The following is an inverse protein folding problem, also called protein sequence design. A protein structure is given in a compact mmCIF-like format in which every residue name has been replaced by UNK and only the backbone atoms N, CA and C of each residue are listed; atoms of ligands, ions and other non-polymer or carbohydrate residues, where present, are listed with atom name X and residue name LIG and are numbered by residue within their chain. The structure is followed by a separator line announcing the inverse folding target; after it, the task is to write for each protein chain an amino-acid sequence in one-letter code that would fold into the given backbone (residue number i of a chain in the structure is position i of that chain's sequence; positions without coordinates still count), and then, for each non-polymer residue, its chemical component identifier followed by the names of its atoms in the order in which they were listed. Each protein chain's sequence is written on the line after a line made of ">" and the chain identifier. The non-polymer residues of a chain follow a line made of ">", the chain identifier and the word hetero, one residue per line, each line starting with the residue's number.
data_IF_696978255408
#
_entry.id   IF_696978255408
#
_cell.length_a   1.000
_cell.length_b   1.000
_cell.length_c   1.000
_cell.angle_alpha   90.00
_cell.angle_beta   90.00
_cell.angle_gamma   90.00
#
_symmetry.space_group_name_H-M   'P 1'
#
loop_
_entity.id
_entity.type
_entity.pdbx_description
1 polymer ?
#
# COMPACT_ATOMS: atom_id res chain seq x y z
N UNK A 1 -9.86 -21.43 -26.00
CA UNK A 1 -11.49 -22.18 -24.69
C UNK A 1 -11.15 -23.15 -24.18
N UNK A 2 -9.72 -22.61 -23.21
CA UNK A 2 -9.20 -23.81 -22.14
C UNK A 2 -10.39 -24.22 -21.21
N UNK A 3 -11.03 -25.21 -21.41
CA UNK A 3 -11.59 -26.32 -20.40
C UNK A 3 -10.82 -26.56 -19.19
N UNK A 4 -11.09 -25.78 -17.99
CA UNK A 4 -10.54 -26.12 -16.48
C UNK A 4 -11.86 -26.80 -15.75
N UNK A 5 -10.55 -28.22 -15.78
CA UNK A 5 -11.20 -29.26 -14.95
C UNK A 5 -12.67 -28.71 -13.71
N UNK A 6 -13.51 -28.51 -13.68
CA UNK A 6 -13.85 -29.00 -12.21
C UNK A 6 -13.97 -29.75 -11.42
N UNK A 7 -13.14 -29.73 -11.06
CA UNK A 7 -12.36 -30.66 -9.41
C UNK A 7 -11.46 -30.38 -7.98
N UNK A 8 -11.96 -28.86 -8.08
CA UNK A 8 -11.11 -28.33 -6.93
C UNK A 8 -12.26 -28.26 -5.92
N UNK A 9 -11.74 -29.01 -5.03
CA UNK A 9 -12.84 -29.29 -3.55
C UNK A 9 -12.64 -28.17 -2.62
N UNK A 10 -10.94 -27.13 -3.11
CA UNK A 10 -10.66 -25.84 -2.21
C UNK A 10 -11.35 -25.05 -2.44
N UNK A 11 -11.70 -24.52 -1.39
CA UNK A 11 -12.40 -22.35 -1.51
C UNK A 11 -11.32 -21.87 -2.16
N UNK A 12 -11.60 -20.65 -3.04
CA UNK A 12 -11.12 -20.02 -3.50
C UNK A 12 -11.19 -19.20 -3.10
N UNK A 13 -10.12 -18.00 -2.62
CA UNK A 13 -10.63 -16.30 -1.79
C UNK A 13 -9.20 -15.43 -2.75
N UNK A 14 -9.56 -14.25 -3.01
CA UNK A 14 -8.75 -13.38 -3.19
C UNK A 14 -8.35 -12.15 -2.83
N UNK A 15 -7.14 -11.89 -2.21
CA UNK A 15 -6.55 -11.33 -1.37
C UNK A 15 -6.29 -9.58 -1.72
N UNK A 16 -7.09 -8.79 -1.35
CA UNK A 16 -6.94 -7.29 -1.82
C UNK A 16 -5.86 -6.95 -0.77
N UNK A 17 -4.79 -6.42 -1.10
CA UNK A 17 -3.31 -5.36 -0.36
C UNK A 17 -3.86 -3.86 -0.27
N UNK A 18 -3.06 -3.21 0.14
CA UNK A 18 -3.12 -1.53 -0.05
C UNK A 18 -3.25 -1.23 -1.57
N UNK A 19 -2.48 -2.19 -2.74
CA UNK A 19 -2.06 -1.80 -4.03
C UNK A 19 -3.04 -1.97 -4.75
N UNK A 20 -3.65 -1.22 -5.95
CA UNK A 20 -3.94 -1.31 -7.08
C UNK A 20 -4.12 -2.64 -8.02
N UNK A 21 -3.30 -3.10 -8.50
CA UNK A 21 -2.88 -4.26 -9.32
C UNK A 21 -3.75 -5.99 -8.60
N UNK A 22 -4.22 -5.68 -7.60
CA UNK A 22 -5.25 -6.59 -6.91
C UNK A 22 -6.18 -6.60 -7.35
N UNK A 23 -7.29 -5.73 -7.05
CA UNK A 23 -8.68 -5.84 -7.61
C UNK A 23 -8.78 -5.86 -9.16
N UNK A 24 -7.65 -5.76 -10.58
CA UNK A 24 -7.51 -5.83 -11.22
C UNK A 24 -7.71 -7.75 -11.72
N UNK A 25 -6.32 -7.88 -10.71
CA UNK A 25 -6.82 -9.46 -10.82
C UNK A 25 -7.64 -10.04 -10.59
N UNK A 26 -8.28 -9.61 -9.67
CA UNK A 26 -10.02 -10.06 -9.47
C UNK A 26 -10.80 -10.32 -10.10
N UNK A 27 -10.92 -9.14 -10.61
CA UNK A 27 -12.07 -8.34 -11.97
C UNK A 27 -11.71 -9.27 -13.38
N UNK A 28 -10.44 -9.47 -13.51
CA UNK A 28 -9.73 -10.37 -14.59
C UNK A 28 -10.19 -11.66 -14.42
N UNK A 29 -10.10 -12.29 -13.24
CA UNK A 29 -10.18 -14.02 -12.52
C UNK A 29 -11.64 -14.02 -12.68
N UNK A 30 -12.41 -13.34 -12.70
CA UNK A 30 -13.36 -13.24 -12.76
C UNK A 30 -14.37 -13.63 -13.76
N UNK A 31 -13.68 -12.50 -14.96
CA UNK A 31 -13.72 -12.27 -16.46
C UNK A 31 -13.37 -13.81 -17.13
N UNK A 32 -12.20 -14.67 -16.28
CA UNK A 32 -11.95 -15.86 -17.07
C UNK A 32 -12.76 -16.86 -16.45
N UNK A 33 -13.99 -16.74 -15.53
CA UNK A 33 -14.99 -17.88 -15.22
C UNK A 33 -14.03 -18.76 -14.10
N UNK A 34 -12.98 -18.00 -13.70
CA UNK A 34 -12.03 -18.45 -12.24
C UNK A 34 -12.98 -18.65 -11.24
N UNK A 35 -13.05 -20.18 -10.31
CA UNK A 35 -14.13 -20.27 -9.62
C UNK A 35 -13.40 -19.44 -7.84
N UNK A 36 -14.61 -18.63 -7.90
CA UNK A 36 -13.88 -17.11 -6.64
C UNK A 36 -14.91 -17.83 -5.76
N UNK A 37 -15.16 -18.10 -4.19
CA UNK A 37 -16.09 -18.06 -2.86
C UNK A 37 -15.72 -16.84 -2.60
N UNK A 38 -14.96 -15.90 -2.64
CA UNK A 38 -14.80 -15.08 -1.58
C UNK A 38 -13.53 -13.78 -1.70
N UNK A 39 -13.41 -12.96 -1.47
CA UNK A 39 -12.90 -11.72 -1.89
C UNK A 39 -12.52 -10.67 -0.84
N UNK A 40 -11.60 -10.71 -0.20
CA UNK A 40 -10.87 -10.07 1.30
C UNK A 40 -9.95 -9.42 1.27
N UNK A 41 -10.42 -8.11 1.54
CA UNK A 41 -9.52 -6.46 1.86
C UNK A 41 -8.85 -6.40 2.92
N UNK A 42 -7.87 -6.35 3.66
CA UNK A 42 -6.87 -6.22 4.70
C UNK A 42 -6.88 -4.59 4.75
N UNK A 43 -7.97 -3.92 5.57
CA UNK A 43 -7.62 -2.35 5.79
C UNK A 43 -7.23 -2.30 6.47
N UNK A 44 -5.98 -1.32 6.50
CA UNK A 44 -5.23 -0.77 7.07
C UNK A 44 -5.40 0.33 7.91
N UNK A 45 -5.42 0.49 9.11
CA UNK A 45 -5.73 1.76 10.06
C UNK A 45 -4.67 2.64 9.93
N UNK A 46 -4.15 3.86 10.39
CA UNK A 46 -3.25 4.81 10.44
C UNK A 46 -2.94 5.04 12.15
N UNK A 47 -4.34 5.32 12.54
CA UNK A 47 -4.72 5.58 13.94
C UNK A 47 -6.19 4.79 14.11
N UNK A 48 -6.65 4.73 15.46
CA UNK A 48 -7.97 4.18 15.82
C UNK A 48 -9.23 5.26 14.73
N UNK A 49 -8.53 6.32 14.21
CA UNK A 49 -10.21 7.12 14.09
C UNK A 49 -9.25 7.77 12.11
N UNK A 50 -8.00 7.01 11.82
CA UNK A 50 -7.94 7.80 10.45
C UNK A 50 -7.01 6.50 9.84
N UNK A 51 -7.85 6.41 8.43
CA UNK A 51 -7.49 5.05 7.74
C UNK A 51 -6.11 5.14 7.45
N UNK A 52 -5.31 4.21 6.60
CA UNK A 52 -4.44 4.61 5.95
C UNK A 52 -4.47 4.62 4.32
N UNK A 53 -5.77 4.75 4.03
CA UNK A 53 -5.93 5.53 2.43
C UNK A 53 -6.09 6.55 2.50
N UNK A 54 -6.31 7.72 2.12
CA UNK A 54 -6.74 9.07 1.58
C UNK A 54 -7.70 9.15 0.96
N UNK A 55 -9.00 10.05 1.55
CA UNK A 55 -10.36 9.99 1.00
C UNK A 55 -10.57 9.54 -0.34
N UNK A 56 -9.76 9.80 -1.39
CA UNK A 56 -10.56 9.55 -2.51
C UNK A 56 -10.23 7.81 -2.99
N UNK A 57 -8.97 7.19 -2.57
CA UNK A 57 -9.04 5.68 -2.29
C UNK A 57 -10.32 5.37 -1.68
N UNK A 58 -11.09 6.04 -0.63
CA UNK A 58 -11.81 5.41 0.26
C UNK A 58 -13.45 5.07 -0.19
N UNK A 59 -13.50 6.73 -1.15
CA UNK A 59 -14.32 6.53 -2.01
C UNK A 59 -14.63 5.86 -3.57
N UNK A 60 -13.30 5.51 -3.44
CA UNK A 60 -13.49 4.65 -4.87
C UNK A 60 -13.27 2.93 -4.22
N UNK A 61 -12.71 2.40 -3.44
CA UNK A 61 -13.12 1.47 -2.49
C UNK A 61 -14.66 1.18 -2.48
N UNK A 62 -15.23 1.76 -2.06
CA UNK A 62 -16.72 2.10 -1.85
C UNK A 62 -17.28 1.29 -3.25
N UNK A 63 -17.15 2.87 -4.07
CA UNK A 63 -17.28 2.27 -5.35
C UNK A 63 -17.64 1.33 -6.38
N UNK A 64 -16.16 0.79 -6.35
CA UNK A 64 -15.74 -0.75 -6.56
C UNK A 64 -16.16 -1.76 -5.64
N UNK A 65 -16.49 -2.04 -4.66
CA UNK A 65 -17.60 -3.23 -3.83
C UNK A 65 -18.81 -2.97 -4.20
N UNK A 66 -19.55 -1.33 -4.50
CA UNK A 66 -21.14 -1.87 -5.10
C UNK A 66 -20.74 -2.40 -6.11
N UNK A 67 -19.92 -2.15 -7.52
CA UNK A 67 -19.55 -2.26 -8.92
C UNK A 67 -19.49 -4.44 -9.06
N UNK A 68 -18.81 -4.39 -7.83
CA UNK A 68 -18.31 -5.96 -7.79
C UNK A 68 -20.15 -6.37 -7.07
N UNK A 69 -20.04 -6.39 -6.30
CA UNK A 69 -22.01 -6.78 -5.92
C UNK A 69 -22.83 -6.69 -7.11
N UNK A 70 -22.79 -5.64 -7.82
CA UNK A 70 -23.86 -5.66 -8.82
C UNK A 70 -23.52 -6.59 -9.98
N UNK A 71 -22.13 -6.09 -10.43
CA UNK A 71 -22.03 -6.82 -11.82
C UNK A 71 -21.56 -8.54 -11.85
N UNK A 72 -21.27 -9.41 -10.38
CA UNK A 72 -20.69 -10.26 -10.26
C UNK A 72 -21.65 -10.94 -9.20
N UNK A 73 -22.46 -10.38 -8.05
CA UNK A 73 -23.49 -10.98 -7.15
C UNK A 73 -22.00 -11.29 -5.91
N UNK A 74 -20.66 -11.02 -5.81
CA UNK A 74 -20.11 -11.10 -4.83
C UNK A 74 -19.63 -9.61 -4.01
N UNK A 75 -19.46 -10.12 -2.57
CA UNK A 75 -19.31 -9.22 -1.55
C UNK A 75 -17.79 -9.21 -1.50
N UNK A 76 -17.06 -7.90 -1.02
CA UNK A 76 -15.56 -7.74 -0.34
C UNK A 76 -15.78 -7.69 0.84
N UNK A 77 -15.17 -8.27 1.13
CA UNK A 77 -15.12 -8.52 3.16
C UNK A 77 -13.91 -7.83 3.33
N UNK A 78 -14.34 -6.87 4.18
CA UNK A 78 -13.15 -6.03 4.85
C UNK A 78 -12.49 -6.52 6.09
N UNK A 79 -11.95 -6.79 5.99
CA UNK A 79 -11.06 -7.59 7.65
C UNK A 79 -10.05 -6.57 7.82
N UNK A 80 -9.84 -6.22 9.46
CA UNK A 80 -8.91 -5.48 10.34
C UNK A 80 -8.05 -5.64 11.08
N UNK A 81 -6.54 -5.63 10.79
CA UNK A 81 -5.74 -5.84 11.42
C UNK A 81 -6.30 -5.74 13.28
N UNK A 82 -5.54 -6.66 14.29
CA UNK A 82 -6.04 -6.31 15.80
C UNK A 82 -5.37 -4.96 16.21
N UNK A 83 -4.35 -4.41 15.73
CA UNK A 83 -3.53 -3.31 16.05
C UNK A 83 -3.88 -2.22 14.51
N UNK A 84 -3.64 -0.75 15.22
CA UNK A 84 -3.41 -0.28 14.21
C UNK A 84 -2.06 0.54 14.05
N UNK A 85 -1.62 1.59 13.10
CA UNK A 85 -0.30 1.29 12.67
C UNK A 85 0.51 1.80 13.98
N UNK A 86 -0.27 3.09 14.47
CA UNK A 86 0.71 4.12 15.28
C UNK A 86 0.33 2.93 16.55
N UNK A 87 -0.47 2.08 17.08
CA UNK A 87 -0.44 1.37 18.20
C UNK A 87 1.11 0.25 18.15
N UNK A 88 1.24 -0.04 16.82
CA UNK A 88 2.37 -1.11 17.01
C UNK A 88 3.65 0.23 16.20
N UNK A 89 3.83 1.37 15.82
CA UNK A 89 4.79 2.13 15.77
C UNK A 89 5.42 2.38 17.28
N UNK A 90 4.67 3.02 18.31
CA UNK A 90 4.58 3.18 19.53
C UNK A 90 4.96 1.57 20.50
N UNK A 91 5.17 0.64 20.17
CA UNK A 91 5.04 -0.36 20.52
C UNK A 91 6.75 -0.64 20.86
N UNK A 92 6.79 -1.10 22.23
CA UNK A 92 8.20 -1.27 22.57
C UNK A 92 8.96 -2.38 22.47
N UNK A 93 10.03 -2.70 22.08
CA UNK A 93 10.63 -4.10 21.79
C UNK A 93 11.57 -4.48 22.76
N UNK A 94 10.79 -5.55 22.98
CA UNK A 94 11.31 -6.31 24.29
C UNK A 94 12.09 -7.34 23.89
N UNK A 95 12.34 -7.82 22.79
CA UNK A 95 13.02 -8.47 22.16
C UNK A 95 15.03 -8.68 22.77
N UNK A 96 15.15 -9.89 24.08
CA UNK A 96 16.73 -9.73 24.22
C UNK A 96 17.69 -9.69 23.07
N UNK A 97 17.35 -10.15 21.75
CA UNK A 97 18.23 -10.35 20.47
C UNK A 97 18.14 -9.00 19.70
N UNK A 98 17.15 -8.10 20.10
CA UNK A 98 17.18 -6.73 18.90
C UNK A 98 18.41 -5.70 19.92
N UNK A 99 18.87 -5.11 18.91
CA UNK A 99 19.55 -3.91 19.25
C UNK A 99 19.40 -2.59 19.56
N UNK A 100 17.87 -2.85 19.02
CA UNK A 100 16.81 -1.74 19.51
C UNK A 100 15.80 -2.05 20.89
N UNK A 101 16.49 -2.95 21.65
CA UNK A 101 15.54 -3.45 22.68
C UNK A 101 15.26 -1.98 23.61
N UNK A 102 13.93 -1.84 24.40
CA UNK A 102 13.68 -0.69 24.84
C UNK A 102 13.52 0.53 24.26
N UNK A 103 13.93 0.53 23.32
CA UNK A 103 12.80 1.77 22.32
C UNK A 103 11.77 1.26 21.45
N UNK A 104 10.78 2.12 20.97
CA UNK A 104 9.99 2.29 20.25
C UNK A 104 10.30 1.41 18.84
N UNK A 105 9.26 0.57 18.22
CA UNK A 105 9.27 0.23 16.78
C UNK A 105 9.49 1.34 15.96
N UNK A 106 9.23 2.54 15.58
CA UNK A 106 9.12 3.66 14.96
C UNK A 106 8.89 3.36 13.03
N UNK A 107 9.49 4.21 12.32
CA UNK A 107 8.93 3.97 11.23
C UNK A 107 9.45 1.92 10.46
N UNK A 108 8.69 1.53 9.63
CA UNK A 108 9.41 0.57 9.39
C UNK A 108 10.14 0.28 8.31
N UNK A 109 11.37 -0.61 8.63
CA UNK A 109 12.94 -0.35 7.39
C UNK A 109 12.60 -1.52 6.46
N UNK A 110 12.41 -0.89 5.44
CA UNK A 110 12.48 -1.28 4.13
C UNK A 110 13.22 -2.87 3.56
N UNK A 111 13.77 -3.49 4.20
CA UNK A 111 13.85 -4.75 4.72
C UNK A 111 13.16 -5.53 5.95
N UNK A 112 11.96 -6.08 5.85
CA UNK A 112 11.62 -6.58 6.75
C UNK A 112 10.26 -6.09 7.30
N UNK A 113 10.09 -4.58 6.37
CA UNK A 113 8.84 -3.73 6.89
C UNK A 113 7.53 -4.62 7.83
N UNK A 114 7.68 -4.32 9.21
CA UNK A 114 7.00 -4.69 10.24
C UNK A 114 5.09 -4.35 10.14
N UNK A 115 5.09 -3.25 9.00
CA UNK A 115 3.63 -2.98 8.78
C UNK A 115 3.09 -3.91 7.98
N UNK A 116 4.36 -4.71 7.12
CA UNK A 116 3.71 -5.40 6.33
C UNK A 116 3.25 -7.05 6.86
N UNK A 117 3.84 -7.27 7.70
CA UNK A 117 3.85 -8.78 8.34
C UNK A 117 3.36 -8.34 9.73
N UNK A 118 3.07 -7.71 10.13
CA UNK A 118 2.26 -7.36 11.41
C UNK A 118 0.57 -7.00 11.47
N UNK A 119 0.31 -6.04 10.48
CA UNK A 119 -1.16 -5.40 9.68
C UNK A 119 -1.70 -5.89 8.74
N UNK A 120 -0.80 -6.87 7.67
CA UNK A 120 -1.47 -7.48 6.76
C UNK A 120 -1.10 -9.00 6.21
N UNK A 121 -0.05 -9.08 6.70
CA UNK A 121 -0.01 -10.97 6.35
C UNK A 121 -0.68 -11.51 7.82
N UNK A 122 -0.15 -11.27 8.85
CA UNK A 122 -0.96 -11.84 10.00
C UNK A 122 -2.73 -11.82 9.89
N UNK A 123 -2.68 -10.90 9.29
CA UNK A 123 -4.48 -10.56 9.55
C UNK A 123 -5.44 -11.35 8.36
N UNK A 124 -4.45 -11.34 7.06
CA UNK A 124 -5.07 -12.63 5.76
C UNK A 124 -4.50 -13.89 6.49
N UNK A 125 -3.15 -14.38 7.36
CA UNK A 125 -3.15 -15.58 7.32
C UNK A 125 -4.36 -16.04 8.85
N UNK A 126 -5.18 -15.07 9.31
CA UNK A 126 -5.99 -15.94 9.87
C UNK A 126 -7.35 -16.33 9.49
N UNK A 127 -7.63 -16.23 8.35
CA UNK A 127 -8.12 -16.92 6.80
C UNK A 127 -7.47 -18.23 6.55
N UNK A 128 -9.19 -19.40 6.38
CA UNK A 128 -8.88 -20.60 6.39
C UNK A 128 -7.69 -20.99 5.51
N UNK A 129 -6.49 -21.52 6.19
CA UNK A 129 -5.67 -22.50 5.44
C UNK A 129 -5.44 -23.32 4.57
N UNK A 130 -6.47 -24.18 4.34
CA UNK A 130 -7.25 -25.02 3.52
C UNK A 130 -7.47 -24.28 2.29
N UNK A 131 -7.25 -22.98 1.74
CA UNK A 131 -8.40 -22.09 0.42
C UNK A 131 -6.59 -21.92 -0.28
N UNK A 132 -7.12 -21.94 -1.90
CA UNK A 132 -6.24 -21.46 -2.69
C UNK A 132 -6.43 -19.84 -2.41
N UNK A 133 -5.31 -18.84 -2.35
CA UNK A 133 -5.38 -17.57 -2.18
C UNK A 133 -5.03 -17.39 -3.62
N UNK A 134 -5.89 -16.28 -4.71
CA UNK A 134 -4.99 -15.73 -6.05
C UNK A 134 -4.29 -14.25 -5.11
N UNK A 135 -3.09 -13.78 -5.98
CA UNK A 135 -2.85 -12.86 -5.39
C UNK A 135 -2.66 -11.87 -7.20
N UNK A 136 -2.62 -10.55 -6.95
CA UNK A 136 -2.45 -9.60 -8.26
C UNK A 136 -1.06 -9.75 -8.19
N UNK A 137 -0.47 -10.76 -9.30
CA UNK A 137 1.65 -10.37 -9.42
C UNK A 137 1.04 -10.07 -10.92
N UNK A 138 1.64 -9.71 -11.55
CA UNK A 138 1.85 -9.06 -13.55
C UNK A 138 2.72 -10.22 -13.38
N UNK A 139 3.04 -10.38 -15.02
CA UNK A 139 3.89 -11.40 -15.53
C UNK A 139 5.38 -10.39 -15.35
N UNK A 140 5.09 -9.56 -15.79
CA UNK A 140 6.34 -8.31 -15.70
C UNK A 140 7.11 -7.95 -13.81
N UNK A 141 6.73 -8.71 -13.01
CA UNK A 141 6.63 -8.06 -11.51
C UNK A 141 7.87 -9.73 -11.06
N UNK A 142 8.50 -10.48 -11.97
CA UNK A 142 9.72 -12.08 -11.30
C UNK A 142 9.85 -11.72 -10.43
N UNK A 143 10.36 -10.52 -9.65
CA UNK A 143 10.62 -10.33 -8.12
C UNK A 143 9.85 -10.63 -7.29
N UNK A 144 8.80 -10.45 -7.64
CA UNK A 144 6.99 -11.25 -6.59
C UNK A 144 7.34 -12.20 -6.86
N UNK A 145 7.33 -13.44 -7.83
CA UNK A 145 6.81 -14.35 -8.16
C UNK A 145 7.04 -16.02 -6.33
N UNK A 146 8.13 -15.35 -6.09
CA UNK A 146 8.76 -16.04 -4.72
C UNK A 146 8.12 -16.03 -3.63
N UNK A 147 6.75 -15.57 -3.34
CA UNK A 147 5.45 -15.52 -2.32
C UNK A 147 4.74 -16.64 -3.68
N UNK A 148 4.63 -17.02 -4.45
CA UNK A 148 3.66 -18.02 -5.13
C UNK A 148 3.80 -19.57 -4.50
N UNK A 149 3.28 -20.34 -4.68
CA UNK A 149 3.23 -21.79 -4.46
C UNK A 149 1.71 -22.61 -4.56
N UNK A 150 2.05 -23.66 -3.75
CA UNK A 150 0.51 -24.82 -4.58
C UNK A 150 -0.70 -24.14 -3.89
N UNK A 151 -0.51 -22.90 -2.73
CA UNK A 151 -1.98 -22.45 -2.12
C UNK A 151 -2.06 -20.96 -2.43
N UNK A 152 -0.94 -20.72 -3.64
CA UNK A 152 -0.81 -19.33 -3.81
C UNK A 152 -0.83 -18.76 -5.10
N UNK A 153 -1.60 -18.57 -5.92
CA UNK A 153 -1.57 -18.66 -7.78
C UNK A 153 -1.37 -16.99 -7.83
N UNK A 154 -1.31 -16.93 -8.85
CA UNK A 154 -1.53 -15.04 -9.67
C UNK A 154 -2.32 -15.65 -11.27
N UNK A 155 -3.44 -15.34 -11.22
CA UNK A 155 -4.59 -15.29 -12.62
C UNK A 155 -3.63 -14.56 -13.75
N UNK A 156 -2.93 -13.24 -12.98
CA UNK A 156 -2.46 -12.30 -14.33
C UNK A 156 -1.18 -13.29 -14.80
N UNK A 157 -0.06 -13.91 -14.31
CA UNK A 157 1.21 -14.39 -14.35
C UNK A 157 0.36 -15.43 -15.36
N UNK A 158 -0.59 -16.20 -15.29
CA UNK A 158 -1.22 -17.14 -15.87
C UNK A 158 -1.66 -17.05 -17.29
N UNK A 159 -2.42 -15.73 -17.39
CA UNK A 159 -3.16 -14.85 -18.25
C UNK A 159 -1.72 -14.63 -19.44
N UNK A 160 -0.58 -14.47 -18.82
CA UNK A 160 0.02 -13.56 -19.42
C UNK A 160 -0.07 -12.33 -19.10
N UNK A 161 -0.29 -11.47 -18.48
CA UNK A 161 -0.60 -9.93 -18.39
C UNK A 161 0.05 -9.30 -17.46
N UNK A 162 0.84 -7.92 -18.00
CA UNK A 162 1.31 -6.81 -17.81
C UNK A 162 0.54 -6.23 -16.70
N UNK A 163 1.21 -4.85 -15.76
CA UNK A 163 1.23 -4.08 -14.93
C UNK A 163 0.18 -3.14 -16.28
N UNK A 164 0.61 -2.95 -17.53
CA UNK A 164 0.33 -2.11 -18.43
C UNK A 164 -0.91 -2.35 -19.05
N UNK A 165 -1.11 -3.77 -19.32
CA UNK A 165 -2.63 -4.05 -19.81
C UNK A 165 -3.47 -4.23 -18.69
N UNK A 166 -3.08 -4.29 -17.08
CA UNK A 166 -4.15 -4.30 -16.37
C UNK A 166 -4.68 -2.66 -15.76
N UNK A 167 -3.58 -1.76 -16.48
CA UNK A 167 -4.20 -0.31 -16.07
C UNK A 167 -4.72 0.30 -16.91
N UNK A 168 -4.91 -0.20 -18.16
CA UNK A 168 -5.51 -0.43 -19.65
C UNK A 168 -6.78 -1.00 -19.92
N UNK A 169 -6.53 -1.84 -18.84
CA UNK A 169 -8.49 -2.70 -18.47
C UNK A 169 -9.10 -2.04 -17.36
N UNK A 170 -8.83 -1.46 -16.21
CA UNK A 170 -9.28 -0.33 -15.75
C UNK A 170 -10.04 0.83 -15.94
N UNK A 171 -8.94 1.60 -16.77
CA UNK A 171 -9.59 2.53 -17.21
C UNK A 171 -10.68 2.46 -18.41
N UNK A 172 -10.52 1.41 -18.86
CA UNK A 172 -11.93 0.84 -20.04
C UNK A 172 -12.89 0.73 -19.59
N UNK A 173 -12.63 -0.13 -18.27
CA UNK A 173 -14.02 -0.37 -16.95
C UNK A 173 -14.10 0.81 -16.08
N UNK A 174 -13.55 1.98 -16.03
CA UNK A 174 -14.33 2.61 -14.78
C UNK A 174 -13.53 1.85 -13.84
N UNK A 175 -12.31 1.17 -13.85
CA UNK A 175 -11.95 0.90 -11.94
C UNK A 175 -10.78 1.38 -12.28
N UNK A 176 -10.18 2.68 -12.53
CA UNK A 176 -8.97 3.44 -12.25
C UNK A 176 -9.18 4.35 -11.69
N UNK A 177 -8.66 3.90 -10.18
CA UNK A 177 -8.71 4.74 -8.90
C UNK A 177 -7.81 6.05 -9.04
N UNK A 178 -8.81 7.15 -8.71
CA UNK A 178 -8.12 9.08 -9.26
C UNK A 178 -6.84 9.17 -8.03
N UNK A 179 -6.78 7.99 -7.55
CA UNK A 179 -4.63 8.27 -6.98
C UNK A 179 -4.16 8.35 -8.25
N UNK A 180 -4.33 7.58 -9.06
CA UNK A 180 -2.91 7.65 -10.61
C UNK A 180 -3.29 8.70 -11.48
N UNK A 181 -4.08 9.91 -11.20
CA UNK A 181 -3.75 11.05 -11.72
C UNK A 181 -3.25 11.78 -11.07
N UNK A 182 -2.60 11.50 -10.10
CA UNK A 182 -1.54 12.39 -9.02
C UNK A 182 0.04 11.66 -8.82
N UNK A 183 -0.24 9.84 -8.95
CA UNK A 183 0.52 9.15 -8.37
C UNK A 183 0.95 7.84 -8.97
N UNK A 184 1.94 7.69 -9.31
CA UNK A 184 2.56 6.35 -9.72
C UNK A 184 2.03 4.95 -8.88
N UNK A 185 1.82 5.07 -7.91
CA UNK A 185 1.44 4.17 -6.42
C UNK A 185 0.44 4.50 -5.68
N UNK A 186 -0.30 3.10 -5.52
CA UNK A 186 -0.98 3.26 -4.55
C UNK A 186 -0.50 3.10 -2.93
N UNK A 187 -1.08 2.91 -2.33
CA UNK A 187 -0.55 2.83 -0.66
C UNK A 187 -1.05 3.83 0.68
N UNK A 188 -0.56 3.40 1.65
CA UNK A 188 -0.67 3.88 2.91
C UNK A 188 -0.17 5.52 2.39
N UNK A 189 -0.91 6.38 2.94
CA UNK A 189 -0.47 7.80 2.81
C UNK A 189 1.10 8.16 3.81
N UNK A 190 1.17 7.33 4.70
CA UNK A 190 2.52 7.57 5.92
C UNK A 190 3.78 6.59 5.17
N UNK A 191 3.22 5.78 4.18
CA UNK A 191 4.58 4.93 3.40
C UNK A 191 5.65 5.24 3.03
N UNK A 192 7.09 4.78 3.42
CA UNK A 192 8.42 5.40 3.74
C UNK A 192 8.67 5.21 2.11
N UNK A 193 7.57 4.30 0.98
CA UNK A 193 7.92 4.23 -0.10
C UNK A 193 7.34 5.56 -1.24
N UNK A 194 6.76 6.39 -0.25
CA UNK A 194 5.56 7.60 -1.59
C UNK A 194 7.04 8.34 -1.60
N UNK A 195 7.25 8.82 -3.08
CA UNK A 195 7.62 9.21 -3.59
C UNK A 195 7.42 11.29 -2.93
N UNK A 196 8.21 12.12 -3.85
CA UNK A 196 8.25 13.22 -3.32
C UNK A 196 7.81 14.53 -3.58
N UNK A 197 6.81 14.01 -5.06
CA UNK A 197 5.44 14.74 -5.40
C UNK A 197 4.39 14.10 -4.33
N UNK A 198 3.84 12.56 -3.87
CA UNK A 198 3.04 12.23 -3.31
C UNK A 198 3.07 13.03 -1.59
N UNK A 199 4.43 12.89 -1.53
CA UNK A 199 4.21 13.68 0.36
C UNK A 199 4.19 14.84 0.59
N UNK A 200 4.68 15.88 -1.05
CA UNK A 200 4.50 17.53 -1.57
C UNK A 200 2.64 17.68 -1.43
N UNK A 201 2.02 16.61 -1.83
CA UNK A 201 0.33 16.57 -2.34
C UNK A 201 -0.22 16.18 -0.80
N UNK A 202 0.62 15.36 -0.22
CA UNK A 202 -0.28 15.29 1.16
C UNK A 202 0.03 16.42 2.22
N UNK A 203 0.92 16.97 2.16
CA UNK A 203 1.34 18.29 3.10
C UNK A 203 0.51 19.00 2.21
N UNK A 204 -0.20 19.74 1.42
CA UNK A 204 -0.95 20.04 1.04
C UNK A 204 -1.98 20.57 1.21
N UNK A 205 -2.61 19.10 0.81
CA UNK A 205 -3.92 18.86 0.83
C UNK A 205 -4.55 17.84 1.95
N UNK A 206 -3.77 17.68 2.72
CA UNK A 206 -4.12 16.80 4.06
C UNK A 206 -2.96 17.44 4.76
N UNK A 207 -3.29 18.50 5.37
CA UNK A 207 -2.09 18.97 6.24
C UNK A 207 -2.51 18.42 7.88
N UNK A 208 -3.34 18.25 8.39
CA UNK A 208 -3.60 17.55 9.69
C UNK A 208 -2.98 15.85 9.69
N UNK A 209 -2.62 15.15 8.49
CA UNK A 209 -2.36 13.92 8.41
C UNK A 209 -0.69 13.94 8.34
N UNK A 210 -0.35 15.11 7.29
CA UNK A 210 1.07 15.78 7.83
C UNK A 210 1.72 15.60 9.00
N UNK A 211 0.96 16.69 9.94
CA UNK A 211 1.34 17.27 11.06
C UNK A 211 1.08 15.66 11.74
N UNK A 212 0.85 15.16 11.50
CA UNK A 212 0.52 13.54 12.27
C UNK A 212 2.06 12.69 11.75
N UNK A 213 2.04 12.92 10.52
CA UNK A 213 3.63 12.00 10.16
C UNK A 213 4.68 12.76 10.61
N UNK A 214 4.58 14.36 11.02
CA UNK A 214 5.76 14.86 11.43
C UNK A 214 5.75 14.89 12.71
N UNK A 215 5.19 14.39 13.60
CA UNK A 215 4.77 13.78 14.88
C UNK A 215 5.43 12.57 14.95
N UNK A 216 5.36 11.52 14.15
CA UNK A 216 6.02 10.28 14.26
C UNK A 216 7.31 10.37 13.59
N UNK A 217 7.61 11.60 12.73
CA UNK A 217 9.29 11.37 12.70
C UNK A 217 9.88 11.83 14.00
N UNK A 218 9.68 12.98 14.51
CA UNK A 218 10.10 12.98 15.70
C UNK A 218 10.41 12.07 16.99
N UNK A 219 9.48 11.35 17.22
CA UNK A 219 9.42 10.56 18.12
C UNK A 219 10.38 9.02 17.85
N UNK A 220 10.27 9.09 16.03
CA UNK A 220 10.64 7.45 15.69
C UNK A 220 12.08 7.63 15.61
N UNK A 221 12.99 6.35 16.26
CA UNK A 221 13.81 5.76 15.99
C UNK A 221 15.21 5.75 15.09
N UNK A 222 13.74 5.59 13.75
CA UNK A 222 14.46 5.28 12.78
C UNK A 222 13.67 6.60 11.45
N UNK A 223 14.85 6.65 11.15
CA UNK A 223 14.79 7.91 9.48
C UNK A 223 13.74 7.16 8.75
N UNK A 224 12.72 8.05 7.99
CA UNK A 224 11.19 7.86 7.44
C UNK A 224 11.92 7.10 6.29
N UNK A 225 13.17 7.92 5.56
CA UNK A 225 13.49 7.51 4.26
C UNK A 225 14.91 6.77 4.28
N UNK A 226 14.88 5.96 3.83
CA UNK A 226 16.51 4.80 3.41
C UNK A 226 17.56 5.45 3.27
N UNK A 227 17.58 6.22 2.60
CA UNK A 227 18.70 7.81 2.19
C UNK A 227 18.44 8.65 3.59
N UNK A 228 18.22 8.13 4.11
CA UNK A 228 18.40 9.13 5.76
C UNK A 228 17.44 10.53 5.84
N UNK A 229 17.26 11.31 5.35
CA UNK A 229 16.01 11.74 5.06
C UNK A 229 14.52 11.73 6.03
N UNK A 230 14.39 12.41 7.16
CA UNK A 230 13.19 12.62 7.92
C UNK A 230 12.18 12.95 7.33
N UNK A 231 10.86 13.01 7.67
CA UNK A 231 9.87 13.72 7.00
C UNK A 231 9.82 15.10 7.12
N UNK A 232 10.79 15.68 8.55
CA UNK A 232 11.29 17.23 8.69
C UNK A 232 12.01 17.65 7.39
N UNK A 233 12.74 16.74 7.08
CA UNK A 233 13.53 17.38 5.73
C UNK A 233 13.22 17.75 4.47
N UNK A 234 11.98 16.92 4.48
CA UNK A 234 10.70 17.22 3.29
C UNK A 234 10.32 18.46 3.58
N UNK A 235 9.64 18.52 5.01
CA UNK A 235 8.76 19.65 4.83
C UNK A 235 9.80 21.17 4.67
N UNK A 236 10.76 20.88 5.50
CA UNK A 236 11.74 22.23 5.02
C UNK A 236 11.70 22.44 3.75
N UNK A 237 12.07 21.48 2.65
CA UNK A 237 12.08 21.31 1.21
C UNK A 237 10.93 21.85 1.23
N UNK A 238 9.98 21.96 1.26
CA UNK A 238 8.50 22.06 0.66
C UNK A 238 8.66 23.15 1.05
N UNK A 239 8.96 23.95 2.04
CA UNK A 239 8.62 25.47 2.74
C UNK A 239 9.79 26.41 1.94
N UNK A 240 10.96 25.65 0.93
CA UNK A 240 12.24 26.77 0.36
C UNK A 240 11.26 26.69 -0.67
N UNK A 241 10.44 25.50 -1.67
CA UNK A 241 9.18 25.73 -2.53
C UNK A 241 8.33 26.42 -2.68
N UNK A 242 7.67 26.11 -1.36
CA UNK A 242 6.62 27.31 -1.66
C UNK A 242 7.45 29.28 -1.73
N UNK A 243 7.90 29.08 -1.21
CA UNK A 243 9.38 30.66 -0.84
C UNK A 243 9.58 30.78 -2.40
N UNK A 244 9.56 29.74 -3.04
CA UNK A 244 9.92 30.02 -4.70
C UNK A 244 11.66 30.41 -4.75
N UNK A 245 12.28 29.58 -3.68
CA UNK A 245 13.47 29.65 -3.39
C UNK A 245 14.21 28.48 -4.29
N UNK A 246 12.98 27.79 -4.52
CA UNK A 246 13.48 25.78 -4.96
C UNK A 246 12.48 25.70 -6.08
N UNK A 247 12.78 24.94 -7.40
CA UNK A 247 11.69 24.31 -7.97
C UNK A 247 11.43 23.27 -7.72
N UNK A 248 9.86 22.36 -7.41
CA UNK A 248 9.64 21.32 -7.13
C UNK A 248 10.17 20.17 -7.69
N UNK A 249 10.15 20.45 -9.05
CA UNK A 249 10.98 19.40 -9.93
C UNK A 249 12.17 19.85 -10.59
N UNK A 250 12.99 20.45 -10.50
CA UNK A 250 14.35 20.60 -10.47
C UNK A 250 15.01 19.71 -10.14
N UNK A 251 16.05 19.45 -11.78
CA UNK A 251 16.93 18.04 -12.21
C UNK A 251 18.04 18.12 -11.15
N UNK A 252 18.55 19.41 -10.94
CA UNK A 252 19.85 19.86 -10.02
C UNK A 252 19.37 20.18 -9.01
N UNK A 253 18.62 19.53 -8.19
CA UNK A 253 18.09 19.75 -7.01
C UNK A 253 18.82 19.30 -6.07
N UNK A 254 19.73 19.60 -4.90
CA UNK A 254 20.40 19.55 -3.99
C UNK A 254 20.20 19.57 -2.71
N UNK A 255 20.29 18.42 -1.51
CA UNK A 255 19.80 18.53 0.09
C UNK A 255 20.56 19.86 0.34
N UNK A 256 21.74 20.08 0.05
CA UNK A 256 22.72 20.78 0.69
C UNK A 256 22.39 22.20 0.52
N UNK A 257 21.53 22.47 0.15
CA UNK A 257 20.78 23.61 -0.39
C UNK A 257 19.54 23.95 0.52
N UNK A 258 18.95 22.74 1.51
CA UNK A 258 18.04 23.16 2.19
C UNK A 258 18.94 23.08 3.62
N UNK A 259 19.52 22.35 3.56
CA UNK A 259 20.37 22.66 5.11
C UNK A 259 21.12 23.74 5.08
N UNK A 260 21.66 24.22 3.91
CA UNK A 260 22.52 25.36 3.97
C UNK A 260 21.66 27.08 4.31
N UNK A 261 20.36 26.83 4.20
CA UNK A 261 19.12 27.58 4.29
C UNK A 261 18.84 28.07 5.70
N UNK A 262 18.48 26.61 6.06
CA UNK A 262 17.98 26.63 7.91
C UNK A 262 19.17 26.78 8.91
N UNK A 263 20.46 26.99 8.66
CA UNK A 263 21.90 27.00 8.93
C UNK A 263 21.80 28.57 9.21
N UNK A 264 21.21 28.95 8.31
CA UNK A 264 21.82 30.37 8.52
C UNK A 264 20.77 30.89 8.86
N UNK A 265 19.56 30.96 8.88
CA UNK A 265 17.98 31.67 9.49
C UNK A 265 18.04 31.11 10.22
#
# INVERSE_FOLDING_TARGET
>A
MMRFSHSCKKKCFFLLGCEFFILEGYLFSVSLGLPLDRIIHAEIWATKTIPADLPPMIEFKAKADKIIKERYGLTVEHIKPDYTYEEVFYKVITSPKSKNIGKIYGFPMIKGAWCNSRLKVSTLKKIDHNSIAYIGIAVDEPQRYKVLNSTKKSPLIDANWTEQMCYDWCLKNDFLSPIYQTSTRGGCWFCHNQGVEQLRLLRRDYPEYWKLLLKWDRDSPITFKPQLHTVDDYDKRFQLEDMGLIYPNDKHFRWEWVTSYFEKH
#
